data_IF_523129435612
#
_entry.id   IF_523129435612
#
_cell.length_a   1.000
_cell.length_b   1.000
_cell.length_c   1.000
_cell.angle_alpha   90.00
_cell.angle_beta   90.00
_cell.angle_gamma   90.00
#
_symmetry.space_group_name_H-M   'P 1'
#
loop_
_entity.id
_entity.type
_entity.pdbx_description
1 polymer ?
#
# COMPACT_ATOMS: atom_id res chain seq x y z
N UNK A 1 11.44 0.17 13.06
CA UNK A 1 11.44 1.30 11.98
C UNK A 1 10.46 1.18 10.97
N UNK A 2 10.11 -0.22 9.85
CA UNK A 2 9.75 -0.60 8.89
C UNK A 2 8.23 -0.78 9.51
N UNK A 3 7.83 -1.29 10.33
CA UNK A 3 6.67 -1.12 11.09
C UNK A 3 5.98 0.29 11.32
N UNK A 4 6.42 1.06 11.53
CA UNK A 4 6.46 2.78 12.29
C UNK A 4 5.81 3.49 10.76
N UNK A 5 7.05 3.29 9.91
CA UNK A 5 7.17 3.76 8.63
C UNK A 5 5.49 3.25 7.83
N UNK A 6 5.23 2.06 7.89
CA UNK A 6 4.26 1.47 7.03
C UNK A 6 3.11 2.27 8.03
N UNK A 7 2.89 1.93 9.23
CA UNK A 7 1.69 2.84 10.06
C UNK A 7 1.55 3.81 9.69
N UNK A 8 2.82 4.85 9.53
CA UNK A 8 2.81 6.00 9.44
C UNK A 8 2.21 6.75 7.23
N UNK A 9 2.40 5.70 6.76
CA UNK A 9 2.25 5.62 5.69
C UNK A 9 0.62 5.25 5.36
N UNK A 10 -0.05 4.45 5.68
CA UNK A 10 -1.32 3.59 5.96
C UNK A 10 -2.23 4.60 6.50
N UNK A 11 -1.82 5.17 7.32
CA UNK A 11 -2.99 6.90 8.29
C UNK A 11 -2.86 7.60 7.06
N UNK A 12 -1.69 8.17 6.67
CA UNK A 12 -1.36 9.00 5.29
C UNK A 12 -2.17 8.81 4.09
N UNK A 13 -2.58 7.77 3.68
CA UNK A 13 -2.86 7.40 2.43
C UNK A 13 -4.84 7.21 2.85
N UNK A 14 -5.32 6.89 3.78
CA UNK A 14 -6.21 6.23 4.59
C UNK A 14 -7.12 8.24 4.72
N UNK A 15 -6.52 8.94 5.10
CA UNK A 15 -6.62 10.12 4.58
C UNK A 15 -6.86 10.96 3.81
N UNK A 16 -5.88 10.46 2.71
CA UNK A 16 -5.88 10.75 1.51
C UNK A 16 -7.14 10.51 0.80
N UNK A 17 -7.30 8.90 0.93
CA UNK A 17 -8.41 8.25 0.41
C UNK A 17 -9.90 8.87 0.89
N UNK A 18 -9.97 9.34 2.04
CA UNK A 18 -11.09 9.98 2.78
C UNK A 18 -11.47 11.10 2.20
N UNK A 19 -10.31 12.02 1.31
CA UNK A 19 -10.08 13.47 1.16
C UNK A 19 -10.36 13.27 -0.21
N UNK A 20 -10.53 12.60 -0.85
CA UNK A 20 -10.79 12.27 -2.48
C UNK A 20 -11.98 12.18 -2.43
N UNK A 21 -12.46 10.84 -1.66
CA UNK A 21 -14.20 10.55 -1.89
C UNK A 21 -15.14 11.78 -1.08
N UNK A 22 -14.94 12.17 -0.13
CA UNK A 22 -15.40 13.32 0.05
C UNK A 22 -15.33 14.60 -1.05
N UNK A 23 -14.43 14.85 -1.16
CA UNK A 23 -14.33 15.48 -3.07
C UNK A 23 -15.06 15.25 -4.15
N UNK A 24 -15.49 13.86 -3.99
CA UNK A 24 -15.88 13.35 -5.29
C UNK A 24 -17.17 12.87 -5.26
N UNK A 25 -17.74 13.28 -4.24
CA UNK A 25 -19.33 12.03 -3.89
C UNK A 25 -19.81 12.88 -4.75
N UNK A 26 -20.11 14.18 -4.62
CA UNK A 26 -21.45 14.87 -5.40
C UNK A 26 -20.55 14.92 -6.78
N UNK A 27 -19.70 15.24 -7.53
CA UNK A 27 -19.64 14.61 -8.96
C UNK A 27 -19.56 13.73 -9.48
N UNK A 28 -18.95 12.35 -8.97
CA UNK A 28 -19.20 11.74 -9.47
C UNK A 28 -19.94 10.14 -9.03
N UNK A 29 -20.55 10.20 -8.43
CA UNK A 29 -21.47 9.12 -7.47
C UNK A 29 -20.64 8.60 -6.76
N UNK A 30 -20.83 7.00 -6.80
CA UNK A 30 -20.66 5.73 -6.48
C UNK A 30 -19.46 5.15 -6.85
N UNK A 31 -18.90 5.83 -7.93
CA UNK A 31 -17.68 5.34 -8.81
C UNK A 31 -16.37 5.64 -8.26
N UNK A 32 -16.41 6.72 -7.07
CA UNK A 32 -15.19 7.31 -6.47
C UNK A 32 -14.70 6.74 -5.29
N UNK A 33 -14.08 5.61 -5.34
CA UNK A 33 -14.07 4.20 -4.45
C UNK A 33 -12.63 3.90 -4.40
N UNK A 34 -11.43 4.84 -5.52
CA UNK A 34 -10.50 4.04 -5.49
C UNK A 34 -9.91 4.38 -4.10
N UNK A 35 -8.61 3.24 -3.33
CA UNK A 35 -7.72 3.67 -2.69
C UNK A 35 -6.20 4.42 -3.16
N UNK A 36 -5.55 5.57 -2.84
CA UNK A 36 -4.71 5.85 -3.65
C UNK A 36 -3.57 5.40 -3.58
N UNK A 37 -3.53 3.64 -2.82
CA UNK A 37 -2.59 2.91 -2.75
C UNK A 37 -2.68 2.14 -3.78
N UNK A 38 -3.64 1.98 -4.70
CA UNK A 38 -4.34 1.15 -6.32
C UNK A 38 -3.88 2.12 -7.27
N UNK A 39 -4.23 3.06 -7.12
CA UNK A 39 -4.42 3.82 -8.83
C UNK A 39 -2.96 5.22 -8.77
N UNK A 40 -2.86 5.43 -7.24
CA UNK A 40 -1.52 6.93 -7.47
C UNK A 40 -0.31 6.20 -8.35
N UNK A 41 0.26 5.47 -8.47
CA UNK A 41 1.52 5.24 -9.37
C UNK A 41 0.72 4.95 -10.54
N UNK A 42 -0.25 4.66 -10.95
CA UNK A 42 -1.04 4.59 -12.47
C UNK A 42 -1.35 6.20 -12.55
N UNK A 43 -2.94 6.33 -12.42
CA UNK A 43 -3.83 7.21 -12.88
C UNK A 43 -3.02 8.27 -12.57
N UNK A 44 -2.08 8.95 -11.32
CA UNK A 44 -1.35 10.51 -11.61
C UNK A 44 -0.25 10.65 -12.83
N UNK A 45 -0.01 9.45 -13.78
CA UNK A 45 0.81 9.79 -15.13
C UNK A 45 -0.42 9.85 -16.32
N UNK A 46 -1.07 9.37 -16.30
CA UNK A 46 -2.56 9.23 -17.31
C UNK A 46 -3.20 10.61 -17.85
N UNK A 47 -2.06 11.52 -18.48
CA UNK A 47 -2.65 12.67 -19.02
C UNK A 47 -3.48 12.70 -20.06
N UNK A 48 -4.35 13.93 -20.24
CA UNK A 48 -5.46 14.04 -21.10
C UNK A 48 -5.10 13.67 -22.59
N UNK A 49 -4.03 13.75 -23.34
CA UNK A 49 -3.27 13.30 -24.36
C UNK A 49 -3.46 11.32 -23.94
N UNK A 50 -3.32 11.02 -23.03
CA UNK A 50 -3.02 10.17 -23.21
C UNK A 50 -1.50 9.07 -23.03
N UNK A 51 -1.19 7.64 -22.89
CA UNK A 51 0.04 7.20 -22.51
C UNK A 51 0.03 5.80 -23.08
N UNK A 52 1.01 5.61 -23.31
CA UNK A 52 1.37 4.37 -23.67
C UNK A 52 1.84 3.35 -22.59
N UNK A 53 1.11 1.66 -22.84
CA UNK A 53 1.88 1.36 -21.43
C UNK A 53 3.45 1.22 -20.85
N UNK A 54 4.17 1.07 -22.00
CA UNK A 54 5.70 1.34 -21.63
C UNK A 54 6.11 2.62 -21.00
N UNK A 55 5.04 3.49 -21.49
CA UNK A 55 5.28 5.31 -20.82
C UNK A 55 4.84 5.44 -19.65
N UNK A 56 3.98 4.39 -19.16
CA UNK A 56 3.36 4.79 -18.09
C UNK A 56 4.23 3.65 -16.97
N UNK A 57 4.57 2.95 -17.06
CA UNK A 57 4.95 1.95 -16.61
C UNK A 57 6.40 2.65 -16.03
N UNK A 58 7.47 3.08 -17.59
CA UNK A 58 8.39 4.04 -16.90
C UNK A 58 8.28 5.25 -15.97
N UNK A 59 7.43 5.58 -16.31
CA UNK A 59 6.67 7.44 -15.55
C UNK A 59 6.64 6.83 -13.77
N UNK A 60 5.28 5.95 -13.77
CA UNK A 60 5.28 5.20 -12.86
C UNK A 60 6.40 4.52 -11.82
N UNK A 61 7.02 4.07 -12.38
CA UNK A 61 8.28 3.20 -11.74
C UNK A 61 7.72 2.09 -11.31
N UNK A 62 6.67 1.58 -12.04
CA UNK A 62 5.77 0.37 -11.08
C UNK A 62 4.94 0.11 -12.34
N UNK A 63 5.08 -1.66 -11.91
CA UNK A 63 3.56 -2.52 -12.90
C UNK A 63 2.44 -1.85 -12.49
N UNK A 64 1.66 -0.74 -12.97
CA UNK A 64 0.55 -0.54 -12.76
C UNK A 64 -1.00 -1.58 -12.89
N UNK A 65 -2.05 -1.48 -11.87
CA UNK A 65 -3.00 -2.10 -12.38
C UNK A 65 -4.04 -1.84 -13.34
N UNK A 66 -3.81 -1.94 -15.12
CA UNK A 66 -4.77 -1.44 -16.01
C UNK A 66 -5.76 -1.52 -15.95
N UNK A 67 -6.29 -3.22 -15.42
CA UNK A 67 -7.42 -3.51 -15.60
C UNK A 67 -8.33 -3.36 -15.00
N UNK A 68 -7.33 -2.74 -13.38
CA UNK A 68 -8.23 -2.53 -12.65
C UNK A 68 -9.08 -0.68 -12.79
N UNK A 69 -7.71 -0.10 -13.41
CA UNK A 69 -8.15 1.26 -13.57
C UNK A 69 -9.01 1.20 -14.83
N UNK A 70 -9.73 0.72 -15.58
CA UNK A 70 -10.52 -0.14 -17.16
C UNK A 70 -11.53 -0.16 -15.98
N UNK A 71 -11.30 -1.34 -15.79
CA UNK A 71 -12.66 -1.94 -14.73
C UNK A 71 -13.23 -0.92 -14.05
N UNK A 72 -12.98 0.04 -13.52
CA UNK A 72 -13.79 1.46 -12.48
C UNK A 72 -13.75 2.10 -13.29
N UNK A 73 -13.73 2.18 -14.31
CA UNK A 73 -13.85 3.29 -15.40
C UNK A 73 -13.12 4.28 -15.26
N UNK A 74 -11.37 4.56 -14.71
CA UNK A 74 -10.89 5.78 -14.93
C UNK A 74 -9.99 5.88 -16.13
N UNK A 75 -10.13 4.69 -16.75
CA UNK A 75 -8.98 5.13 -18.00
C UNK A 75 -9.99 3.92 -19.29
N UNK A 76 -9.85 4.37 -20.24
CA UNK A 76 -9.96 3.62 -21.72
C UNK A 76 -8.77 2.69 -22.32
N UNK A 77 -8.84 1.85 -22.60
CA UNK A 77 -7.14 1.01 -23.66
C UNK A 77 -7.83 1.01 -24.44
N UNK A 78 -6.88 1.66 -25.39
CA UNK A 78 -7.00 1.30 -26.93
C UNK A 78 -7.57 1.96 -27.74
N UNK A 79 -8.02 1.89 -28.60
CA UNK A 79 -8.80 2.99 -29.56
C UNK A 79 -10.23 3.33 -28.69
N UNK A 80 -11.28 4.08 -28.93
CA UNK A 80 -12.58 4.45 -28.44
C UNK A 80 -13.39 3.92 -29.79
N UNK A 81 -14.23 2.63 -29.11
CA UNK A 81 -14.82 1.65 -29.87
C UNK A 81 -14.30 0.33 -30.27
N UNK A 82 -13.26 -0.02 -30.00
CA UNK A 82 -12.86 -1.25 -29.77
C UNK A 82 -13.54 -1.80 -28.36
N UNK A 83 -14.47 -2.33 -28.39
CA UNK A 83 -15.82 -3.11 -27.01
C UNK A 83 -15.00 -3.38 -26.15
N UNK A 84 -15.77 -3.04 -25.22
CA UNK A 84 -15.08 -3.13 -23.89
C UNK A 84 -15.08 -5.04 -23.56
N UNK A 85 -14.49 -4.85 -23.27
CA UNK A 85 -13.61 -6.55 -23.23
C UNK A 85 -14.10 -7.21 -21.93
N UNK A 86 -14.85 -7.75 -22.10
CA UNK A 86 -16.03 -8.71 -21.14
C UNK A 86 -14.65 -9.64 -20.32
N UNK A 87 -14.90 -9.24 -19.38
CA UNK A 87 -14.03 -10.59 -18.45
C UNK A 87 -13.47 -9.99 -16.99
N UNK A 88 -13.16 -10.51 -16.35
CA UNK A 88 -11.97 -10.74 -15.20
C UNK A 88 -11.02 -11.19 -15.48
N UNK A 89 -10.42 -10.41 -16.79
CA UNK A 89 -9.18 -11.03 -17.51
C UNK A 89 -8.07 -9.98 -16.64
N UNK A 90 -7.02 -10.76 -16.34
CA UNK A 90 -5.71 -9.74 -15.76
C UNK A 90 -5.25 -9.69 -17.74
N UNK A 91 -5.31 -7.92 -17.21
CA UNK A 91 -4.32 -7.95 -18.92
C UNK A 91 -3.09 -8.56 -19.11
N UNK A 92 -3.05 -9.30 -19.06
CA UNK A 92 -2.06 -10.77 -19.46
C UNK A 92 -2.18 -10.46 -20.88
N UNK A 93 -1.07 -9.15 -22.18
CA UNK A 93 -1.57 -9.39 -22.99
C UNK A 93 -1.21 -7.92 -23.48
N UNK A 94 -1.94 -7.30 -22.83
CA UNK A 94 -1.75 -5.70 -23.29
C UNK A 94 -0.74 -5.41 -23.80
N UNK A 95 -0.16 -4.87 -24.94
CA UNK A 95 0.89 -4.36 -25.62
C UNK A 95 1.69 -3.46 -25.35
N UNK A 96 2.58 -3.14 -24.98
CA UNK A 96 3.33 -1.96 -24.60
C UNK A 96 2.69 -0.47 -25.23
N UNK A 97 2.85 -0.78 -26.24
CA UNK A 97 2.62 0.52 -27.21
C UNK A 97 0.72 0.78 -27.45
N UNK A 98 0.13 -0.24 -26.27
CA UNK A 98 -1.19 0.10 -26.64
C UNK A 98 -1.83 1.38 -25.56
N UNK A 99 -1.85 2.39 -26.30
CA UNK A 99 -2.47 3.82 -25.63
C UNK A 99 -3.94 3.59 -24.57
N UNK A 100 -3.28 3.82 -23.37
CA UNK A 100 -3.98 3.96 -22.50
C UNK A 100 -4.41 6.13 -22.15
N UNK A 101 -6.02 6.55 -22.12
CA UNK A 101 -6.81 7.45 -22.30
C UNK A 101 -7.55 7.72 -20.67
N UNK A 102 -7.08 9.00 -19.64
CA UNK A 102 -8.01 8.95 -18.83
C UNK A 102 -9.54 9.26 -19.64
N UNK A 103 -10.22 8.39 -18.65
CA UNK A 103 -12.21 9.01 -18.55
C UNK A 103 -12.02 10.48 -17.86
N UNK A 104 -14.11 10.69 -18.09
CA UNK A 104 -14.10 12.22 -17.19
C UNK A 104 -13.81 11.92 -15.76
N UNK A 105 -13.64 10.73 -15.46
CA UNK A 105 -13.77 10.62 -13.94
C UNK A 105 -12.41 10.11 -13.64
N UNK A 106 -11.03 9.61 -14.76
CA UNK A 106 -9.97 10.00 -14.56
C UNK A 106 -9.20 11.15 -14.25
N UNK A 107 -9.35 11.74 -15.31
CA UNK A 107 -9.21 13.65 -15.95
C UNK A 107 -9.46 14.08 -14.46
N UNK A 108 -10.54 14.06 -13.77
CA UNK A 108 -11.24 14.51 -12.60
C UNK A 108 -10.58 14.04 -11.24
N UNK A 109 -10.21 13.00 -10.86
CA UNK A 109 -8.79 12.47 -10.20
C UNK A 109 -8.09 12.49 -10.36
N UNK A 110 -6.81 12.74 -11.22
CA UNK A 110 -6.11 12.76 -11.77
C UNK A 110 -5.80 14.48 -11.25
N UNK A 111 -6.81 15.04 -11.66
CA UNK A 111 -6.98 17.10 -11.03
C UNK A 111 -6.91 17.37 -9.54
N UNK A 112 -7.71 16.45 -8.66
CA UNK A 112 -7.56 16.49 -7.44
C UNK A 112 -6.61 15.91 -6.31
N UNK A 113 -5.41 14.89 -7.38
CA UNK A 113 -4.36 14.73 -6.78
C UNK A 113 -3.40 15.33 -5.65
N UNK A 114 -2.63 16.46 -6.76
CA UNK A 114 -1.77 17.61 -5.84
C UNK A 114 -2.59 18.10 -4.84
N UNK A 115 -3.51 18.82 -4.58
CA UNK A 115 -4.34 19.82 -3.78
C UNK A 115 -4.74 18.50 -2.80
N UNK A 116 -5.22 16.79 -2.58
CA UNK A 116 -5.45 16.49 -1.58
C UNK A 116 -4.00 16.36 -0.96
N UNK A 117 -2.83 15.66 -1.81
CA UNK A 117 -1.92 15.35 -1.37
C UNK A 117 -1.05 16.43 -0.11
N UNK A 118 -1.56 17.80 -0.60
CA UNK A 118 -1.08 18.93 0.41
C UNK A 118 -1.93 19.09 1.23
N UNK A 119 -3.02 18.87 1.27
CA UNK A 119 -3.97 19.25 2.33
C UNK A 119 -3.92 18.19 3.55
N UNK A 120 -3.86 17.14 2.78
CA UNK A 120 -2.94 15.89 4.16
C UNK A 120 -2.28 16.31 4.62
N UNK A 121 -0.90 16.39 4.38
CA UNK A 121 0.05 17.25 4.57
C UNK A 121 0.16 18.47 5.43
N UNK A 122 -1.06 19.35 4.53
CA UNK A 122 -1.12 20.87 5.84
C UNK A 122 -1.77 20.18 7.45
N UNK A 123 -2.72 18.76 6.84
CA UNK A 123 -3.35 18.95 8.21
C UNK A 123 -2.80 17.92 9.43
N UNK A 124 -1.56 17.08 8.82
CA UNK A 124 -0.46 16.12 9.93
C UNK A 124 0.21 17.54 10.34
N UNK A 125 0.86 18.96 9.52
CA UNK A 125 1.33 19.42 10.42
C UNK A 125 0.81 20.05 10.75
N UNK A 126 -0.51 20.72 11.24
CA UNK A 126 -1.61 21.29 12.51
C UNK A 126 -1.75 20.16 13.47
N UNK A 127 -1.72 19.08 13.19
CA UNK A 127 -2.17 17.88 14.08
C UNK A 127 -0.62 17.62 14.85
N UNK A 128 0.10 17.41 14.47
CA UNK A 128 1.51 16.69 14.71
C UNK A 128 2.71 17.64 15.13
N UNK A 129 2.33 19.02 14.40
CA UNK A 129 3.27 19.97 14.86
C UNK A 129 4.36 19.91 13.37
N UNK A 130 4.54 21.13 12.72
CA UNK A 130 5.67 21.90 11.98
C UNK A 130 6.76 20.73 12.31
N UNK A 131 7.41 20.80 13.44
CA UNK A 131 9.01 20.21 13.51
C UNK A 131 8.44 18.94 13.69
N UNK A 132 7.52 18.05 13.96
CA UNK A 132 7.58 16.98 13.94
C UNK A 132 7.69 16.12 12.48
N UNK A 133 6.91 17.04 11.92
CA UNK A 133 6.18 17.00 10.04
C UNK A 133 7.51 17.15 9.49
N UNK A 134 8.29 18.33 9.21
CA UNK A 134 9.59 18.51 8.56
C UNK A 134 10.56 17.95 9.20
N UNK A 135 10.53 17.44 10.09
CA UNK A 135 12.01 16.14 10.96
C UNK A 135 11.66 15.08 10.17
N UNK A 136 10.05 14.87 9.95
CA UNK A 136 9.90 12.97 9.23
C UNK A 136 10.61 13.47 7.92
N UNK A 137 10.02 14.76 7.25
CA UNK A 137 10.51 14.90 5.83
C UNK A 137 11.67 14.70 5.24
N UNK A 138 12.66 15.44 6.28
CA UNK A 138 14.05 16.09 6.08
C UNK A 138 14.59 14.53 6.17
N UNK A 139 14.70 13.26 6.94
CA UNK A 139 14.77 12.25 7.11
C UNK A 139 14.48 11.17 6.18
N UNK A 140 13.80 11.61 5.72
CA UNK A 140 12.92 10.61 4.32
C UNK A 140 13.55 11.46 3.00
N UNK A 141 14.29 12.22 2.77
CA UNK A 141 14.80 12.84 2.02
C UNK A 141 15.78 11.45 1.22
N UNK A 142 16.69 11.05 2.10
CA UNK A 142 17.59 9.95 1.63
C UNK A 142 17.17 8.92 0.86
N UNK A 143 15.79 8.81 1.06
CA UNK A 143 15.36 7.72 -0.09
C UNK A 143 14.22 8.10 -0.73
N UNK A 144 14.78 9.61 -1.15
CA UNK A 144 13.88 10.28 -2.08
C UNK A 144 14.96 9.68 -3.59
N UNK A 145 14.13 8.83 -4.99
CA UNK A 145 15.04 8.74 -5.83
C UNK A 145 14.07 8.35 -7.29
N UNK A 146 14.31 6.87 -7.85
CA UNK A 146 14.37 6.83 -8.90
C UNK A 146 12.68 5.40 -8.13
N UNK A 147 11.88 5.45 -7.24
CA UNK A 147 10.75 4.40 -6.90
C UNK A 147 9.61 4.75 -7.04
N UNK A 148 8.75 3.61 -7.02
CA UNK A 148 6.82 4.47 -7.22
C UNK A 148 6.84 5.38 -6.04
N UNK A 149 5.66 6.19 -6.19
CA UNK A 149 4.81 6.76 -5.37
C UNK A 149 4.61 6.22 -3.87
N UNK A 150 4.28 4.92 -4.41
CA UNK A 150 3.27 4.31 -2.93
C UNK A 150 3.73 2.58 -3.66
N UNK A 151 3.99 2.08 -2.60
CA UNK A 151 4.49 0.56 -2.74
C UNK A 151 3.34 -0.34 -3.71
N UNK A 152 3.67 -0.61 -4.61
CA UNK A 152 2.85 -1.16 -6.03
C UNK A 152 2.14 -2.07 -5.73
N UNK A 153 0.96 -2.87 -6.09
CA UNK A 153 0.40 -3.73 -5.88
C UNK A 153 1.20 -5.62 -6.12
N UNK A 154 1.04 -5.57 -5.01
CA UNK A 154 1.72 -7.48 -5.51
C UNK A 154 1.03 -8.42 -5.44
N UNK A 155 1.18 -9.89 -6.42
CA UNK A 155 0.32 -10.33 -6.63
C UNK A 155 1.40 -11.65 -5.80
N UNK A 156 0.52 -13.00 -4.93
CA UNK A 156 1.01 -13.37 -4.09
C UNK A 156 2.10 -14.82 -5.28
N UNK A 157 2.01 -14.55 -6.42
CA UNK A 157 2.50 -15.54 -7.39
C UNK A 157 4.14 -14.54 -7.24
N UNK A 158 4.34 -13.73 -7.85
CA UNK A 158 5.16 -12.80 -8.26
C UNK A 158 6.40 -12.52 -7.27
N UNK A 159 6.00 -12.18 -6.14
CA UNK A 159 6.11 -11.09 -5.45
C UNK A 159 6.83 -9.65 -5.42
N UNK A 160 7.34 -8.92 -4.76
CA UNK A 160 7.41 -7.70 -4.49
C UNK A 160 8.12 -7.01 -6.07
N UNK A 161 9.39 -7.82 -6.12
CA UNK A 161 10.72 -6.88 -6.61
C UNK A 161 10.01 -6.47 -8.08
N UNK A 162 9.38 -7.94 -8.80
CA UNK A 162 9.13 -8.08 -9.97
C UNK A 162 7.65 -6.64 -10.23
N UNK A 163 7.26 -6.33 -9.51
CA UNK A 163 6.39 -4.86 -9.82
C UNK A 163 7.09 -3.62 -9.53
N UNK A 164 8.44 -3.36 -9.16
CA UNK A 164 9.03 -2.37 -9.46
C UNK A 164 9.80 -2.36 -10.64
N UNK A 165 9.79 -0.84 -10.76
CA UNK A 165 10.74 -0.98 -12.37
C UNK A 165 11.37 -0.11 -12.58
N UNK A 166 12.57 -0.34 -12.38
CA UNK A 166 14.07 1.00 -12.59
C UNK A 166 14.18 1.37 -14.00
N UNK A 167 14.24 3.39 -13.23
CA UNK A 167 14.41 3.72 -14.29
C UNK A 167 14.15 5.54 -13.95
N UNK A 168 14.86 6.09 -14.70
CA UNK A 168 14.30 7.76 -14.58
C UNK A 168 12.79 8.24 -14.43
N UNK A 169 12.27 8.34 -13.25
CA UNK A 169 10.74 8.94 -14.11
C UNK A 169 10.90 10.60 -13.99
N UNK A 170 9.71 10.77 -13.96
CA UNK A 170 9.25 12.30 -14.81
C UNK A 170 8.88 13.27 -13.68
N UNK A 171 8.58 12.80 -12.18
CA UNK A 171 8.66 13.98 -11.19
C UNK A 171 9.21 13.14 -10.05
N UNK A 172 10.46 14.05 -9.44
CA UNK A 172 10.69 13.84 -8.12
C UNK A 172 9.56 14.39 -7.15
N UNK A 173 8.27 13.60 -6.81
CA UNK A 173 7.79 14.16 -5.73
C UNK A 173 7.83 13.75 -4.35
N UNK A 174 8.30 15.12 -3.99
CA UNK A 174 8.92 15.02 -2.52
C UNK A 174 7.95 15.21 -1.62
N UNK A 175 6.91 15.22 -2.29
CA UNK A 175 5.40 14.98 -0.90
C UNK A 175 5.86 14.37 0.22
N UNK A 176 5.12 14.74 1.43
CA UNK A 176 5.33 13.58 2.31
C UNK A 176 4.84 12.33 2.01
N UNK A 177 3.94 12.15 1.93
CA UNK A 177 2.64 10.68 1.67
C UNK A 177 4.10 10.15 0.36
N UNK A 178 4.44 10.68 -1.20
CA UNK A 178 5.56 10.00 -1.55
C UNK A 178 6.67 9.99 -1.05
N UNK A 179 7.39 10.59 -0.52
CA UNK A 179 8.91 9.91 0.57
C UNK A 179 8.75 8.91 1.11
N UNK A 180 7.01 9.04 2.12
CA UNK A 180 7.30 7.28 2.92
C UNK A 180 7.09 6.21 2.10
N UNK A 181 6.32 6.05 0.75
CA UNK A 181 5.90 5.26 0.18
C UNK A 181 7.29 4.82 -0.65
N UNK A 182 8.14 5.54 -1.28
CA UNK A 182 9.25 5.55 -1.64
C UNK A 182 10.36 4.73 -0.62
N UNK A 183 10.59 5.15 0.63
CA UNK A 183 11.35 4.65 1.70
C UNK A 183 11.13 3.15 2.07
N UNK A 184 9.34 2.93 2.20
CA UNK A 184 8.66 1.91 2.42
C UNK A 184 9.18 0.84 1.17
N UNK A 185 9.44 1.27 -0.09
CA UNK A 185 9.35 0.71 -1.27
C UNK A 185 11.24 0.29 -1.20
N UNK A 186 11.95 0.84 -0.88
CA UNK A 186 13.31 0.80 -0.52
C UNK A 186 13.65 -0.48 0.49
N UNK A 187 12.74 0.01 1.46
CA UNK A 187 13.44 -0.49 2.88
C UNK A 187 12.74 -2.21 2.27
N UNK A 188 11.43 -2.24 1.63
CA UNK A 188 11.13 -3.56 1.23
C UNK A 188 12.24 -4.33 0.01
N UNK A 189 12.84 -3.80 -1.09
CA UNK A 189 13.70 -4.69 -2.27
C UNK A 189 14.34 -5.04 -1.38
N UNK A 190 14.99 -4.08 -0.61
CA UNK A 190 16.30 -4.46 0.45
C UNK A 190 16.02 -5.68 0.91
N UNK A 191 15.29 -5.91 1.94
CA UNK A 191 15.10 -6.93 2.36
C UNK A 191 14.74 -8.07 1.62
N UNK A 192 13.84 -8.13 1.03
CA UNK A 192 13.80 -8.70 0.17
C UNK A 192 14.80 -9.54 -0.90
N UNK A 193 15.96 -8.49 -0.97
CA UNK A 193 17.30 -9.22 -1.69
C UNK A 193 18.01 -10.32 -0.72
N UNK A 194 18.10 -11.68 -1.46
CA UNK A 194 18.63 -12.56 -1.15
C UNK A 194 17.45 -13.56 0.24
N UNK A 195 16.29 -12.80 0.37
CA UNK A 195 15.54 -13.41 1.50
C UNK A 195 14.61 -14.37 0.90
N UNK A 196 13.93 -14.90 1.50
CA UNK A 196 12.87 -16.00 1.18
C UNK A 196 11.51 -15.77 1.42
N UNK A 197 11.27 -14.65 2.37
CA UNK A 197 10.23 -13.75 2.84
C UNK A 197 9.90 -12.41 1.79
N UNK A 198 8.54 -12.60 1.44
CA UNK A 198 8.26 -10.78 1.04
C UNK A 198 7.88 -10.02 2.06
N UNK A 199 8.02 -8.83 2.48
CA UNK A 199 7.56 -8.27 3.28
C UNK A 199 6.03 -8.07 3.52
N UNK A 200 5.42 -7.74 2.12
CA UNK A 200 4.16 -7.38 1.99
C UNK A 200 3.36 -8.76 2.02
N UNK A 201 3.86 -9.87 1.31
CA UNK A 201 2.99 -10.93 1.50
C UNK A 201 3.11 -12.21 2.41
N UNK A 202 4.14 -11.70 3.56
CA UNK A 202 4.34 -13.14 4.73
C UNK A 202 4.55 -12.34 5.96
N UNK A 203 5.86 -11.04 5.86
CA UNK A 203 6.15 -10.82 7.01
C UNK A 203 4.73 -10.52 8.26
N UNK A 204 3.95 -10.04 7.65
CA UNK A 204 2.51 -10.11 8.78
C UNK A 204 2.51 -11.24 9.28
N UNK A 205 2.23 -12.24 8.94
CA UNK A 205 2.30 -13.29 9.52
C UNK A 205 3.38 -14.14 10.06
N UNK A 206 4.06 -14.23 9.17
CA UNK A 206 5.52 -14.75 9.83
C UNK A 206 5.56 -14.54 11.17
N UNK A 207 5.87 -13.33 11.60
CA UNK A 207 6.17 -12.83 12.77
C UNK A 207 5.21 -13.30 14.12
N UNK A 208 4.21 -13.46 13.74
CA UNK A 208 3.00 -13.80 14.65
C UNK A 208 2.67 -15.44 14.79
N UNK A 209 3.21 -16.31 13.78
CA UNK A 209 3.42 -17.50 14.25
C UNK A 209 4.60 -18.81 14.34
N UNK A 210 5.11 -17.74 14.97
CA UNK A 210 6.91 -18.32 15.66
C UNK A 210 6.67 -19.90 16.06
N UNK A 211 7.49 -20.54 16.97
CA UNK A 211 7.34 -21.47 16.90
C UNK A 211 6.07 -22.17 17.59
N UNK A 212 4.86 -21.75 17.41
CA UNK A 212 3.70 -22.45 18.05
C UNK A 212 2.55 -22.60 16.60
N UNK A 213 1.62 -23.03 17.02
CA UNK A 213 0.86 -23.74 16.26
C UNK A 213 0.03 -22.85 16.34
N UNK A 214 -0.83 -21.91 15.77
CA UNK A 214 -2.18 -20.63 15.16
C UNK A 214 -2.78 -21.09 14.42
N UNK A 215 -4.58 -20.86 15.17
CA UNK A 215 -5.42 -20.61 14.47
C UNK A 215 -5.22 -19.31 13.23
N UNK A 216 -5.55 -20.40 12.32
CA UNK A 216 -6.19 -19.15 11.43
C UNK A 216 -6.91 -18.05 11.39
N UNK A 217 -8.01 -18.19 12.46
CA UNK A 217 -9.21 -17.23 12.78
C UNK A 217 -8.41 -15.99 13.68
N UNK A 218 -7.85 -16.35 14.19
CA UNK A 218 -6.88 -15.63 15.49
C UNK A 218 -5.85 -14.87 15.06
N UNK A 219 -5.43 -15.15 13.47
CA UNK A 219 -3.91 -14.17 12.83
C UNK A 219 -4.44 -13.09 12.62
N UNK A 220 -5.95 -12.48 12.37
CA UNK A 220 -5.95 -11.31 12.27
C UNK A 220 -5.61 -9.99 13.39
N UNK A 221 -6.72 -11.20 14.48
CA UNK A 221 -6.52 -10.17 15.70
C UNK A 221 -4.85 -9.68 16.05
N UNK A 222 -3.89 -11.15 15.51
CA UNK A 222 -2.66 -11.31 16.23
C UNK A 222 -1.54 -10.57 15.36
N UNK A 223 -1.35 -10.36 13.89
CA UNK A 223 -1.33 -9.72 12.92
C UNK A 223 -1.59 -8.42 12.50
N UNK A 224 -2.82 -8.14 12.95
CA UNK A 224 -3.45 -6.90 12.58
C UNK A 224 -3.35 -6.45 11.04
N UNK A 225 -3.71 -7.89 10.49
CA UNK A 225 -3.97 -7.47 9.43
C UNK A 225 -5.64 -8.33 8.36
N UNK A 226 -5.88 -7.71 7.68
CA UNK A 226 -7.40 -8.44 7.14
C UNK A 226 -7.17 -10.26 6.71
N UNK A 227 -8.23 -10.73 6.57
CA UNK A 227 -8.52 -12.41 6.67
C UNK A 227 -7.94 -12.37 5.05
N UNK A 228 -8.00 -11.34 4.50
CA UNK A 228 -7.56 -11.86 2.64
C UNK A 228 -6.13 -11.48 2.50
N UNK A 229 -5.66 -10.70 3.41
CA UNK A 229 -4.15 -10.86 3.62
C UNK A 229 -3.86 -11.78 4.44
N UNK A 230 -4.12 -12.62 5.41
CA UNK A 230 -3.54 -13.64 6.03
C UNK A 230 -4.25 -15.28 4.65
N UNK A 231 -5.06 -14.80 3.98
CA UNK A 231 -5.33 -15.81 3.01
C UNK A 231 -4.05 -15.74 2.10
N UNK A 232 -3.35 -14.47 1.71
CA UNK A 232 -2.13 -14.39 0.66
C UNK A 232 -1.37 -14.75 1.15
N UNK A 233 -1.08 -14.72 2.44
CA UNK A 233 0.25 -14.51 3.48
C UNK A 233 0.41 -16.35 3.48
N UNK A 234 -0.54 -16.85 4.05
CA UNK A 234 -0.81 -18.21 4.11
C UNK A 234 -0.43 -19.39 2.59
N UNK A 235 -1.56 -18.74 1.33
CA UNK A 235 -0.97 -19.23 0.51
C UNK A 235 0.13 -18.94 -0.50
N UNK A 236 0.69 -17.88 0.02
CA UNK A 236 2.60 -17.51 -0.06
C UNK A 236 3.47 -18.45 0.98
N UNK A 237 3.27 -18.55 2.06
CA UNK A 237 4.14 -19.22 3.20
C UNK A 237 4.19 -20.92 2.58
N UNK A 238 2.63 -21.25 2.45
CA UNK A 238 2.78 -22.79 1.75
C UNK A 238 3.69 -22.96 0.37
N UNK A 239 3.23 -22.51 -0.27
CA UNK A 239 3.67 -22.37 -2.27
C UNK A 239 5.62 -22.07 -2.07
N UNK A 240 6.03 -21.42 -0.73
CA UNK A 240 6.92 -21.71 -0.28
C UNK A 240 8.17 -23.11 0.54
N UNK A 241 6.69 -23.53 0.95
CA UNK A 241 7.07 -24.41 1.67
C UNK A 241 7.54 -23.65 3.49
N UNK A 242 7.34 -22.91 3.81
CA UNK A 242 7.45 -22.06 4.73
C UNK A 242 6.68 -22.43 6.20
N UNK A 243 5.43 -22.50 5.56
CA UNK A 243 4.57 -23.13 6.77
C UNK A 243 3.27 -23.97 5.91
N UNK A 244 3.26 -24.70 7.35
CA UNK A 244 2.06 -25.90 6.75
C UNK A 244 0.65 -25.49 7.58
N UNK A 245 -0.48 -25.60 6.40
CA UNK A 245 -1.70 -26.01 7.38
C UNK A 245 -2.40 -27.25 7.53
N UNK A 246 -2.59 -27.20 8.36
CA UNK A 246 -2.81 -28.70 9.72
C UNK A 246 -4.17 -28.36 9.33
N UNK A 247 -5.06 -29.68 10.09
CA UNK A 247 -6.59 -30.15 9.88
C UNK A 247 -7.11 -29.25 10.98
N UNK A 248 -8.39 -28.79 10.66
CA UNK A 248 -8.79 -27.39 11.64
C UNK A 248 -8.36 -26.07 11.64
N UNK A 249 -7.87 -25.50 10.35
CA UNK A 249 -7.26 -24.46 9.96
C UNK A 249 -6.52 -24.12 11.30
N UNK A 250 -5.31 -24.70 11.32
CA UNK A 250 -3.99 -24.49 11.90
C UNK A 250 -2.74 -24.48 10.96
N UNK A 251 -2.48 -23.17 11.23
CA UNK A 251 -0.78 -23.13 10.91
C UNK A 251 0.32 -23.16 11.61
N UNK A 252 1.26 -24.15 10.94
CA UNK A 252 2.92 -23.77 11.86
C UNK A 252 3.87 -23.67 10.93
N UNK A 253 4.79 -23.04 11.37
CA UNK A 253 6.39 -22.51 10.61
C UNK A 253 6.67 -24.02 9.98
N UNK A 254 7.27 -24.72 9.14
CA UNK A 254 8.32 -25.89 8.98
C UNK A 254 9.60 -25.56 9.49
N UNK A 255 10.33 -26.48 9.39
CA UNK A 255 11.86 -25.92 9.63
C UNK A 255 12.55 -24.88 8.89
N UNK A 256 11.98 -25.02 7.58
CA UNK A 256 12.41 -24.03 6.37
C UNK A 256 11.82 -22.63 6.86
N UNK A 257 10.67 -22.25 7.23
CA UNK A 257 9.82 -21.03 7.73
C UNK A 257 10.43 -20.70 9.36
N UNK A 258 10.96 -21.86 9.73
CA UNK A 258 12.27 -20.69 10.70
C UNK A 258 13.13 -20.73 10.86
N UNK A 259 13.87 -21.37 10.02
CA UNK A 259 15.03 -20.46 9.49
C UNK A 259 15.23 -19.23 8.59
N UNK A 260 13.98 -18.62 8.18
CA UNK A 260 13.44 -17.49 7.50
C UNK A 260 12.53 -16.77 8.00
N UNK A 261 12.70 -17.21 9.10
CA UNK A 261 12.15 -15.92 10.62
C UNK A 261 13.20 -15.40 10.97
N UNK A 262 14.34 -16.74 11.52
CA UNK A 262 15.25 -16.10 11.86
C UNK A 262 16.09 -14.91 11.03
N UNK A 263 16.42 -15.41 9.87
CA UNK A 263 16.83 -14.26 9.04
C UNK A 263 15.86 -13.14 8.88
N UNK A 264 14.95 -13.14 8.82
CA UNK A 264 13.61 -12.24 8.63
C UNK A 264 14.05 -10.78 9.99
N UNK A 265 14.61 -11.58 11.41
CA UNK A 265 14.61 -11.23 12.31
C UNK A 265 16.02 -10.43 12.57
N UNK A 266 17.14 -11.29 12.04
CA UNK A 266 18.14 -10.65 11.54
C UNK A 266 18.72 -9.27 10.90
N UNK A 267 17.62 -9.22 9.72
CA UNK A 267 17.83 -8.64 8.57
C UNK A 267 16.45 -6.74 8.95
N UNK A 268 15.60 -7.05 9.78
CA UNK A 268 15.02 -6.09 10.64
C UNK A 268 15.98 -5.56 11.67
N UNK A 269 16.43 -6.21 12.23
CA UNK A 269 17.95 -5.54 13.40
C UNK A 269 18.67 -4.90 12.66
N UNK A 270 19.46 -5.45 11.43
CA UNK A 270 20.47 -4.87 11.14
C UNK A 270 20.05 -2.95 10.62
N UNK A 271 19.28 -2.70 9.72
CA UNK A 271 18.80 -1.50 9.74
C UNK A 271 18.21 -0.65 10.78
N UNK A 272 18.67 -0.10 11.34
CA UNK A 272 18.39 1.29 12.25
C UNK A 272 18.78 2.75 12.16
N UNK A 273 18.08 3.51 10.91
CA UNK A 273 18.06 4.35 11.03
C UNK A 273 17.61 5.39 12.07
N UNK A 274 18.71 6.39 13.53
CA UNK A 274 17.84 6.48 14.03
C UNK A 274 17.10 7.79 14.31
N UNK A 275 17.24 8.61 13.23
CA UNK A 275 16.70 9.80 12.92
C UNK A 275 15.75 10.01 12.54
N UNK A 276 15.17 8.91 11.22
CA UNK A 276 13.86 8.60 10.50
C UNK A 276 13.28 7.47 11.38
N UNK A 277 13.84 6.77 12.55
CA UNK A 277 12.82 5.95 13.78
C UNK A 277 12.31 7.02 14.75
N UNK A 278 13.30 8.03 15.20
CA UNK A 278 12.87 8.93 16.05
C UNK A 278 11.65 10.18 15.26
N UNK A 279 11.91 10.54 14.30
CA UNK A 279 11.07 11.33 13.73
C UNK A 279 9.49 10.55 13.40
N UNK A 280 9.74 9.15 13.33
CA UNK A 280 8.70 8.03 12.82
C UNK A 280 7.78 8.50 14.20
N UNK A 281 8.70 7.92 15.12
CA UNK A 281 8.34 7.46 16.28
C UNK A 281 7.27 8.87 16.74
N UNK A 282 7.89 9.87 16.93
CA UNK A 282 7.12 11.41 17.58
C UNK A 282 5.79 11.50 16.86
N UNK A 283 5.39 10.98 15.42
CA UNK A 283 3.94 10.93 15.18
C UNK A 283 3.14 9.84 15.35
N UNK A 284 3.68 8.20 15.17
CA UNK A 284 3.04 7.52 15.20
C UNK A 284 2.24 7.11 17.06
N UNK A 285 3.45 7.78 17.73
CA UNK A 285 3.16 7.73 19.35
C UNK A 285 2.03 8.33 19.39
N UNK A 286 1.70 9.45 18.79
CA UNK A 286 0.55 10.23 19.47
C UNK A 286 -0.92 9.39 18.51
N UNK A 287 -0.72 8.40 18.89
CA UNK A 287 -1.84 7.32 18.27
C UNK A 287 -3.36 7.55 18.06
N UNK A 288 -3.68 8.44 18.85
CA UNK A 288 -5.67 9.47 19.26
C UNK A 288 -5.37 10.25 18.04
N UNK A 289 -4.04 11.28 17.76
CA UNK A 289 -4.15 11.67 16.85
C UNK A 289 -4.19 11.67 15.33
N UNK A 290 -3.12 10.14 15.52
CA UNK A 290 -3.61 9.31 14.38
C UNK A 290 -4.71 8.74 13.49
N UNK A 291 -5.48 8.36 14.93
CA UNK A 291 -6.40 8.18 14.66
C UNK A 291 -7.90 8.88 14.30
N UNK A 292 -7.80 10.16 14.53
CA UNK A 292 -8.44 11.20 14.17
C UNK A 292 -8.80 11.17 12.95
N UNK A 293 -7.14 11.07 11.61
CA UNK A 293 -7.53 11.43 10.41
C UNK A 293 -7.99 10.19 9.46
N UNK A 294 -8.05 9.24 10.48
CA UNK A 294 -8.98 7.88 10.00
C UNK A 294 -10.19 7.47 9.71
N UNK A 295 -10.96 8.44 10.29
CA UNK A 295 -12.58 8.90 10.23
C UNK A 295 -13.18 9.21 8.84
N UNK A 296 -13.83 8.65 7.88
CA UNK A 296 -14.31 9.62 7.03
C UNK A 296 -15.12 10.93 7.15
N UNK A 297 -14.27 12.19 6.36
CA UNK A 297 -15.93 12.98 6.45
C UNK A 297 -17.24 12.86 6.52
N UNK A 298 -17.99 13.21 7.14
CA UNK A 298 -19.45 12.84 6.92
C UNK A 298 -20.20 11.60 6.80
N UNK A 299 -19.09 10.18 7.09
CA UNK A 299 -19.62 9.56 7.35
C UNK A 299 -19.20 7.98 6.52
N UNK A 300 -19.14 8.58 5.46
CA UNK A 300 -19.54 7.93 3.76
C UNK A 300 -18.90 6.05 3.95
N UNK A 301 -19.27 5.58 2.79
CA UNK A 301 -19.28 3.83 2.82
C UNK A 301 -18.22 3.45 3.62
N UNK A 302 -17.02 4.17 3.53
CA UNK A 302 -16.16 3.30 4.57
C UNK A 302 -16.09 3.42 5.80
N UNK A 303 -16.60 4.20 6.43
CA UNK A 303 -17.16 3.94 7.63
C UNK A 303 -18.08 2.96 8.44
N UNK A 304 -18.33 2.33 7.51
CA UNK A 304 -19.17 1.08 7.16
C UNK A 304 -18.22 -0.22 7.28
N UNK A 305 -17.27 -0.17 6.90
CA UNK A 305 -16.12 -1.15 6.64
C UNK A 305 -15.90 -1.71 8.12
N UNK A 306 -15.99 -3.05 8.70
CA UNK A 306 -15.46 -3.52 9.28
C UNK A 306 -14.40 -3.62 9.91
N UNK A 307 -12.97 -3.24 8.66
CA UNK A 307 -11.75 -3.48 8.83
C UNK A 307 -11.20 -2.13 9.47
N UNK A 308 -12.09 -0.81 9.11
CA UNK A 308 -11.50 0.82 9.48
C UNK A 308 -11.67 1.16 10.77
N UNK A 309 -13.20 0.38 11.71
CA UNK A 309 -13.01 0.16 13.07
C UNK A 309 -11.96 -0.56 13.90
N UNK A 310 -11.64 -1.98 13.11
CA UNK A 310 -10.33 -2.66 13.07
C UNK A 310 -9.10 -1.83 13.49
N UNK A 311 -9.02 -0.75 12.37
CA UNK A 311 -7.63 -0.40 11.77
C UNK A 311 -7.57 1.00 13.22
N UNK A 312 -8.79 1.62 13.36
CA UNK A 312 -9.07 2.57 14.74
C UNK A 312 -8.08 1.75 15.55
N UNK A 313 -9.25 1.06 16.29
CA UNK A 313 -9.12 -0.01 17.26
C UNK A 313 -7.87 0.14 17.62
N UNK A 314 -6.70 -0.94 16.87
CA UNK A 314 -5.74 -0.64 16.74
C UNK A 314 -4.20 0.51 17.12
N UNK A 315 -4.60 1.56 16.15
CA UNK A 315 -4.10 2.53 16.55
C UNK A 315 -4.19 2.94 18.12
N UNK A 316 -5.51 3.14 18.23
CA UNK A 316 -5.98 3.59 19.94
C UNK A 316 -5.10 2.36 21.20
N UNK A 317 -4.92 1.64 20.84
CA UNK A 317 -4.67 0.47 21.46
C UNK A 317 -2.87 0.38 21.32
N UNK A 318 -2.12 0.69 22.70
CA UNK A 318 -0.66 0.70 22.67
C UNK A 318 -0.42 -0.95 22.94
N UNK A 319 -0.70 -1.86 22.86
CA UNK A 319 -0.47 -3.04 23.25
C UNK A 319 -0.66 -3.42 21.90
N UNK A 320 -1.46 -3.23 20.81
CA UNK A 320 -1.91 -3.95 19.65
C UNK A 320 -0.64 -4.11 18.37
N UNK A 321 -0.34 -5.39 17.82
CA UNK A 321 0.35 -5.33 17.12
C UNK A 321 0.22 -4.53 16.09
N UNK A 322 1.27 -3.93 15.10
CA UNK A 322 1.04 -2.99 13.92
C UNK A 322 1.65 -4.10 13.02
N UNK A 323 0.97 -3.56 11.70
CA UNK A 323 2.25 -4.48 10.83
C UNK A 323 3.07 -3.82 10.02
N UNK A 324 3.65 -4.73 9.99
CA UNK A 324 4.93 -5.09 9.53
C UNK A 324 5.48 -4.00 7.98
N UNK A 325 4.48 -3.93 6.84
CA UNK A 325 4.30 -3.45 5.59
C UNK A 325 3.00 -3.60 5.02
N UNK A 326 2.53 -2.44 4.36
CA UNK A 326 1.30 -2.63 4.35
C UNK A 326 0.82 -3.30 2.78
N UNK A 327 -0.40 -4.36 3.46
CA UNK A 327 -0.46 -4.92 1.96
C UNK A 327 -1.87 -4.39 0.96
N UNK A 328 -1.29 -4.39 -0.02
CA UNK A 328 -2.62 -3.67 -1.02
C UNK A 328 -3.17 -4.80 -1.45
N UNK A 329 -4.17 -5.28 -1.22
CA UNK A 329 -5.14 -5.98 -1.46
C UNK A 329 -6.02 -5.41 -2.57
N UNK A 330 -6.39 -6.35 -4.12
CA UNK A 330 -7.15 -6.11 -4.84
C UNK A 330 -8.58 -5.63 -4.84
N UNK A 331 -9.29 -6.11 -3.38
CA UNK A 331 -10.33 -6.29 -3.28
C UNK A 331 -10.50 -5.06 -2.32
N UNK A 332 -11.16 -3.78 -2.90
CA UNK A 332 -11.12 -2.33 -2.21
C UNK A 332 -10.19 -1.29 -1.99
N UNK A 333 -8.87 -1.83 -1.91
CA UNK A 333 -7.56 -1.19 -2.32
C UNK A 333 -7.37 -0.23 -0.97
N UNK A 334 -7.55 -0.84 -0.02
CA UNK A 334 -6.99 -0.21 1.70
C UNK A 334 -5.55 -0.52 1.38
N UNK A 335 -4.46 0.18 1.73
CA UNK A 335 -3.61 -0.04 2.17
C UNK A 335 -3.23 -0.74 3.48
N UNK A 336 -4.17 -1.51 4.38
CA UNK A 336 -4.23 -1.76 5.40
C UNK A 336 -4.82 -4.04 4.68
N UNK A 337 -4.96 -3.96 3.37
CA UNK A 337 -5.69 -4.88 3.29
C UNK A 337 -6.84 -5.36 3.58
N UNK A 338 -7.75 -4.07 3.57
CA UNK A 338 -9.41 -3.99 3.89
C UNK A 338 -10.04 -4.17 2.45
#
# INVERSE_FOLDING_TARGET
MATLLSWAWIAFAIEADNAVEAAGSDRVGRLFRLSIAMWSNGLRCIGEDGITVNELRAQARAACNIGGLERWGWITVGDPGAGRRDGYGSHRGVKGDTVLRPTRAGTYARRLWPQTVTDVEQRWRARFGDGAVSSLHDALLPSAGQLPWSPPEVHPSDGFRTHVVSGAGADDDLSLGGLMGQALTALTLEHEQGSAVSLPLAADVLRVVDDEVVPMRDLPRLSGVSKEAIAMAAGFLGRRKLAELRPGRLITLTARGRAALEDYRARAARRDDQRLRASLEAIVSQREALAEGLGPPGGGWRAEKPYLAQTRRMLADPTAALPWHPMVLHRGGWPDGS
#
